data_IF_710132753408
#
_entry.id   IF_710132753408
#
_cell.length_a   1.000
_cell.length_b   1.000
_cell.length_c   1.000
_cell.angle_alpha   90.00
_cell.angle_beta   90.00
_cell.angle_gamma   90.00
#
_symmetry.space_group_name_H-M   'P 1'
#
loop_
_entity.id
_entity.type
_entity.pdbx_description
1 polymer ?
#
# COMPACT_ATOMS: atom_id res chain seq x y z
N UNK A 1 0.28 -24.46 9.56
CA UNK A 1 0.67 -23.53 9.78
C UNK A 1 1.39 -22.53 8.85
N UNK A 2 1.61 -21.49 8.93
CA UNK A 2 2.05 -20.29 8.27
C UNK A 2 3.29 -20.74 9.07
N UNK A 3 4.51 -20.63 8.14
CA UNK A 3 5.66 -20.47 8.71
C UNK A 3 6.38 -19.24 8.30
N UNK A 4 6.53 -18.48 7.90
CA UNK A 4 6.84 -17.53 7.05
C UNK A 4 5.60 -16.37 7.01
N UNK A 5 6.25 -15.33 6.34
CA UNK A 5 5.27 -14.02 5.80
C UNK A 5 4.82 -14.85 5.03
N UNK A 6 3.24 -14.26 5.45
CA UNK A 6 2.16 -14.81 3.91
C UNK A 6 2.33 -14.09 2.74
N UNK A 7 1.64 -14.83 1.83
CA UNK A 7 1.71 -13.82 1.00
C UNK A 7 1.28 -12.18 0.43
N UNK A 8 2.07 -11.07 -0.03
CA UNK A 8 0.92 -9.79 -0.22
C UNK A 8 -0.45 -10.13 -0.65
N UNK A 9 -1.27 -8.90 -0.23
CA UNK A 9 -2.18 -8.87 -0.41
C UNK A 9 -2.37 -8.34 -1.57
N UNK A 10 -3.36 -8.40 -2.28
CA UNK A 10 -3.05 -7.49 -3.97
C UNK A 10 -4.80 -7.58 -3.51
N UNK A 11 -4.91 -6.35 -4.05
CA UNK A 11 -6.65 -5.53 -4.40
C UNK A 11 -6.49 -6.08 -5.79
N UNK A 12 -8.20 -6.29 -6.28
CA UNK A 12 -8.44 -6.88 -7.73
C UNK A 12 -8.99 -5.55 -8.01
N UNK A 13 -8.78 -4.02 -7.66
CA UNK A 13 -9.52 -3.14 -7.95
C UNK A 13 -8.04 -1.97 -8.34
N UNK A 14 -8.37 -1.64 -9.60
CA UNK A 14 -6.90 -0.95 -10.23
C UNK A 14 -7.30 1.02 -9.93
N UNK A 15 -6.94 1.37 -9.07
CA UNK A 15 -6.78 2.73 -8.85
C UNK A 15 -6.53 3.75 -10.17
N UNK A 16 -7.57 4.28 -10.69
CA UNK A 16 -7.25 5.68 -11.90
C UNK A 16 -6.52 6.68 -11.40
N UNK A 17 -5.66 7.29 -11.50
CA UNK A 17 -5.02 8.80 -11.44
C UNK A 17 -4.57 10.00 -12.48
N UNK A 18 -4.60 10.75 -12.45
CA UNK A 18 -4.53 12.06 -12.75
C UNK A 18 -2.66 12.17 -12.56
N UNK A 19 -1.88 12.36 -13.82
CA UNK A 19 -0.51 13.11 -13.41
C UNK A 19 -0.40 14.40 -12.87
N UNK A 20 -1.28 14.74 -13.10
CA UNK A 20 -1.75 16.29 -12.52
C UNK A 20 -2.12 17.07 -11.29
N UNK A 21 -2.39 15.87 -10.73
CA UNK A 21 -3.02 15.92 -8.84
C UNK A 21 -1.99 15.13 -8.50
N UNK A 22 -2.35 15.45 -7.11
CA UNK A 22 -2.10 14.76 -5.79
C UNK A 22 -3.59 13.94 -5.46
N UNK A 23 -3.43 12.65 -5.05
CA UNK A 23 -4.61 11.73 -5.62
C UNK A 23 -4.54 11.01 -4.44
N UNK A 24 -5.40 10.61 -3.52
CA UNK A 24 -5.26 9.97 -2.25
C UNK A 24 -5.98 8.00 -2.50
N UNK A 25 -4.69 7.45 -2.72
CA UNK A 25 -4.51 6.27 -3.02
C UNK A 25 -5.07 5.18 -2.09
N UNK A 26 -5.79 4.04 -1.67
CA UNK A 26 -5.90 3.15 -0.53
C UNK A 26 -6.09 2.31 -0.90
N UNK A 27 -5.74 1.47 0.17
CA UNK A 27 -6.09 -0.17 -0.17
C UNK A 27 -6.61 -0.69 1.34
N UNK A 28 -7.67 -1.82 1.28
CA UNK A 28 -8.19 -2.00 2.74
C UNK A 28 -7.89 -3.32 2.65
N UNK A 29 -7.64 -3.82 3.76
CA UNK A 29 -6.85 -4.92 4.51
C UNK A 29 -7.72 -5.75 5.28
N UNK A 30 -8.98 -5.23 5.12
CA UNK A 30 -9.93 -6.11 6.47
C UNK A 30 -9.58 -7.68 5.97
N UNK A 31 -9.33 -8.01 4.89
CA UNK A 31 -9.48 -9.94 4.45
C UNK A 31 -7.98 -10.35 5.06
N UNK A 32 -6.74 -10.05 5.08
CA UNK A 32 -5.54 -10.46 5.96
C UNK A 32 -6.02 -9.84 7.39
N UNK A 33 -6.73 -9.14 8.14
CA UNK A 33 -6.96 -9.23 9.62
C UNK A 33 -8.01 -10.11 10.35
N UNK A 34 -7.83 -10.43 11.30
CA UNK A 34 -8.71 -11.58 11.95
C UNK A 34 -9.13 -10.47 12.93
N UNK A 35 -10.32 -11.75 13.32
CA UNK A 35 -11.39 -10.76 14.13
C UNK A 35 -10.93 -10.36 15.31
N UNK A 36 -11.02 -9.05 15.79
CA UNK A 36 -10.15 -7.77 17.08
C UNK A 36 -8.88 -7.25 16.34
N UNK A 37 -8.39 -7.92 15.15
CA UNK A 37 -7.17 -7.37 14.58
C UNK A 37 -7.44 -5.95 14.36
N UNK A 38 -6.17 -5.13 14.27
CA UNK A 38 -6.22 -3.45 13.75
C UNK A 38 -4.84 -3.33 13.19
N UNK A 39 -4.48 -2.65 12.48
CA UNK A 39 -3.40 -2.31 12.21
C UNK A 39 -2.67 -1.25 13.16
N UNK A 40 -1.12 -1.46 13.38
CA UNK A 40 -0.23 -0.87 14.52
C UNK A 40 0.42 0.32 13.67
N UNK A 41 -0.44 1.02 14.92
CA UNK A 41 0.39 2.71 14.64
C UNK A 41 1.33 3.19 14.83
N UNK A 42 2.15 2.11 15.80
CA UNK A 42 3.97 2.37 16.23
C UNK A 42 4.28 1.23 16.41
N UNK A 43 4.97 0.08 15.13
CA UNK A 43 5.82 1.28 14.16
C UNK A 43 4.78 1.66 13.37
N UNK A 44 4.82 3.11 12.20
CA UNK A 44 3.75 3.25 11.72
C UNK A 44 3.52 2.15 10.35
N UNK A 45 2.67 2.76 9.39
CA UNK A 45 2.79 1.34 8.21
C UNK A 45 3.61 2.35 7.43
N UNK A 46 4.49 1.62 6.47
CA UNK A 46 5.17 2.43 5.25
C UNK A 46 4.29 1.54 4.26
N UNK A 47 5.15 2.70 3.05
CA UNK A 47 4.32 2.29 1.67
C UNK A 47 5.73 2.66 0.59
N UNK A 48 5.65 1.87 -0.36
CA UNK A 48 6.89 2.37 -1.47
C UNK A 48 6.03 1.92 -3.00
N UNK A 49 6.43 3.09 -3.83
CA UNK A 49 5.85 3.14 -4.53
C UNK A 49 6.87 2.47 -6.39
N UNK A 50 6.76 1.56 -7.22
CA UNK A 50 7.69 0.92 -8.06
C UNK A 50 6.67 1.09 -9.09
N UNK A 51 7.38 1.98 -10.59
CA UNK A 51 6.82 2.09 -11.77
C UNK A 51 7.11 0.69 -12.51
N UNK A 52 6.12 -0.23 -12.95
CA UNK A 52 5.86 -1.10 -13.20
C UNK A 52 7.20 -0.94 -14.67
N UNK A 53 7.15 0.15 -15.46
CA UNK A 53 7.58 -0.02 -16.58
C UNK A 53 9.26 -0.11 -16.41
N UNK A 54 9.94 -1.61 -16.17
CA UNK A 54 11.49 -0.95 -15.65
C UNK A 54 11.74 -1.02 -14.44
N UNK A 55 10.47 -1.54 -13.19
CA UNK A 55 10.64 -1.49 -11.88
C UNK A 55 11.72 -0.36 -10.78
N UNK A 56 11.44 0.19 -11.77
CA UNK A 56 12.20 1.61 -10.78
C UNK A 56 11.10 2.08 -9.74
N UNK A 57 11.59 2.47 -8.55
CA UNK A 57 11.65 2.74 -7.21
C UNK A 57 11.25 4.25 -7.45
N UNK A 58 9.86 4.66 -7.37
CA UNK A 58 9.95 6.38 -7.07
C UNK A 58 9.19 6.94 -6.35
N UNK A 59 9.24 5.90 -5.25
CA UNK A 59 8.65 6.42 -4.16
C UNK A 59 9.45 7.84 -3.32
N UNK A 60 10.04 8.98 -3.49
CA UNK A 60 10.89 9.52 -2.93
C UNK A 60 10.41 10.56 -3.90
N UNK A 61 10.11 10.53 -5.01
CA UNK A 61 9.40 11.54 -5.94
C UNK A 61 7.28 11.71 -5.96
N UNK A 62 7.08 10.42 -5.90
CA UNK A 62 6.03 10.04 -6.00
C UNK A 62 5.23 9.84 -4.94
N UNK A 63 5.50 9.48 -3.79
CA UNK A 63 4.88 9.08 -2.92
C UNK A 63 4.69 10.35 -1.83
N UNK A 64 3.55 11.33 -0.48
CA UNK A 64 3.69 11.85 -0.11
C UNK A 64 2.99 10.84 1.17
N UNK A 65 4.48 10.80 2.23
CA UNK A 65 4.12 10.29 3.43
C UNK A 65 3.58 11.27 4.17
N UNK A 66 3.21 10.69 5.62
CA UNK A 66 3.47 9.47 6.38
C UNK A 66 2.26 8.60 5.58
N UNK A 67 1.63 7.32 5.77
CA UNK A 67 0.77 6.47 5.69
C UNK A 67 0.11 6.49 6.42
N UNK A 68 -1.34 6.88 6.25
CA UNK A 68 -2.38 7.10 6.99
C UNK A 68 -3.16 5.70 7.33
N UNK A 69 -3.68 5.54 8.40
CA UNK A 69 -4.70 4.52 8.84
C UNK A 69 -6.24 4.71 8.58
N UNK A 70 -7.04 4.61 8.50
CA UNK A 70 -7.95 4.97 8.39
C UNK A 70 -8.81 3.33 8.51
N UNK A 71 -9.38 3.08 9.93
CA UNK A 71 -9.92 1.94 10.16
C UNK A 71 -9.44 0.76 10.05
N UNK A 72 -9.89 -0.12 8.71
CA UNK A 72 -8.99 -1.22 7.84
C UNK A 72 -8.41 -0.36 6.68
N UNK A 73 -7.93 -0.05 6.09
CA UNK A 73 -7.80 1.06 5.26
C UNK A 73 -6.38 1.69 5.52
N UNK A 74 -5.39 1.42 4.52
CA UNK A 74 -4.32 2.06 4.23
C UNK A 74 -4.16 3.50 3.52
N UNK A 75 -3.71 4.48 3.54
CA UNK A 75 -3.73 5.68 2.64
C UNK A 75 -2.61 6.34 2.03
N UNK A 76 -2.31 6.78 1.08
CA UNK A 76 -1.15 7.48 0.77
C UNK A 76 -1.78 8.21 -0.22
N UNK A 77 -1.03 9.84 -0.47
CA UNK A 77 -1.22 10.54 -1.93
C UNK A 77 -0.15 10.14 -2.35
N UNK A 78 -0.73 9.78 -4.47
CA UNK A 78 0.46 9.93 -5.14
C UNK A 78 0.50 10.90 -5.94
N UNK A 79 1.43 11.58 -6.47
CA UNK A 79 1.74 12.52 -6.98
C UNK A 79 2.56 12.52 -8.49
N UNK A 80 2.75 13.35 -9.44
CA UNK A 80 3.60 13.14 -10.17
C UNK A 80 3.98 12.10 -11.10
N UNK A 81 2.98 11.37 -11.35
CA UNK A 81 3.04 10.12 -12.19
C UNK A 81 3.39 10.30 -13.67
N UNK A 82 3.42 9.40 -14.08
CA UNK A 82 3.74 9.43 -15.77
C UNK A 82 2.81 9.22 -15.84
N UNK A 83 1.84 9.69 -17.22
CA UNK A 83 0.73 9.40 -17.84
C UNK A 83 1.33 8.06 -18.72
N UNK A 84 0.08 7.24 -18.78
CA UNK A 84 0.30 5.98 -19.34
C UNK A 84 0.88 4.57 -18.78
N UNK A 85 1.29 4.97 -17.73
CA UNK A 85 2.71 4.21 -16.76
C UNK A 85 1.75 3.60 -15.41
N UNK A 86 1.71 2.56 -15.29
CA UNK A 86 1.36 1.84 -14.35
C UNK A 86 2.24 1.29 -13.43
N UNK A 87 2.09 1.61 -12.08
CA UNK A 87 2.64 1.27 -10.74
C UNK A 87 2.33 0.61 -9.95
N UNK A 88 2.98 -0.18 -8.93
CA UNK A 88 2.82 -0.79 -7.65
C UNK A 88 2.76 -0.59 -6.13
N UNK A 89 1.97 0.10 -5.87
CA UNK A 89 1.56 0.89 -4.43
C UNK A 89 1.54 -0.80 -3.43
N UNK A 90 2.78 -0.83 -2.59
CA UNK A 90 2.67 -1.34 -1.71
C UNK A 90 2.74 -0.96 -0.15
N UNK A 91 1.72 -1.24 0.41
CA UNK A 91 1.84 -1.13 2.10
C UNK A 91 2.68 -2.45 2.69
N UNK A 92 3.13 -1.49 3.70
CA UNK A 92 3.69 -2.74 4.75
C UNK A 92 3.38 -2.08 6.64
N UNK A 93 2.49 -3.07 6.93
CA UNK A 93 2.09 -3.19 8.44
C UNK A 93 2.14 -4.22 9.31
N UNK A 94 2.35 -3.73 10.88
CA UNK A 94 1.84 -4.90 11.13
C UNK A 94 0.61 -4.92 12.38
N UNK A 95 0.05 -5.55 12.27
CA UNK A 95 -1.68 -6.31 12.77
C UNK A 95 -1.16 -6.47 14.34
N UNK A 96 -2.38 -5.99 14.96
CA UNK A 96 -2.27 -5.58 16.32
C UNK A 96 -3.42 -5.94 17.23
N UNK A 97 -3.18 -7.49 17.81
CA UNK A 97 -2.76 -7.98 17.84
C UNK A 97 -1.76 -8.88 16.65
N UNK A 98 -0.50 -9.02 16.76
CA UNK A 98 0.33 -9.62 15.73
C UNK A 98 -0.09 -11.09 16.12
N UNK A 99 -0.32 -11.57 14.78
CA UNK A 99 0.20 -13.28 13.86
C UNK A 99 1.01 -13.86 15.26
N UNK A 100 2.80 -13.35 14.62
CA UNK A 100 3.50 -13.96 15.13
C UNK A 100 4.26 -12.53 15.25
N UNK A 101 5.06 -12.78 16.17
CA UNK A 101 6.11 -11.06 17.23
C UNK A 101 6.68 -11.00 15.71
N UNK A 102 6.63 -9.81 15.73
CA UNK A 102 7.68 -9.46 14.54
C UNK A 102 7.09 -9.34 13.27
N UNK A 103 6.34 -10.01 12.54
CA UNK A 103 5.77 -10.48 11.89
C UNK A 103 5.13 -9.34 10.78
N UNK A 104 5.61 -8.68 9.66
CA UNK A 104 5.01 -7.53 8.93
C UNK A 104 3.86 -8.31 7.95
N UNK A 105 2.60 -7.66 7.88
CA UNK A 105 2.26 -8.03 6.12
C UNK A 105 2.33 -6.75 5.23
N UNK A 106 1.61 -7.37 3.88
CA UNK A 106 1.89 -6.24 2.59
C UNK A 106 0.84 -6.39 2.19
N UNK A 107 0.52 -5.06 1.46
CA UNK A 107 -0.26 -5.24 0.62
C UNK A 107 0.07 -4.35 -0.83
N UNK A 108 -1.04 -4.73 -1.91
CA UNK A 108 -0.29 -4.32 -3.47
C UNK A 108 -1.55 -3.54 -3.85
N UNK A 109 -1.82 -2.73 -4.54
CA UNK A 109 -2.46 -1.43 -4.78
C UNK A 109 -1.98 -1.12 -6.27
N UNK A 110 -2.57 -1.85 -7.65
CA UNK A 110 -2.21 -1.64 -8.98
C UNK A 110 -2.79 -0.19 -8.68
N UNK A 111 -1.54 0.78 -9.34
CA UNK A 111 -2.47 2.40 -9.64
C UNK A 111 -2.03 2.26 -11.34
N UNK A 112 -2.90 2.97 -12.10
CA UNK A 112 -2.77 3.15 -13.57
C UNK A 112 -2.97 4.98 -13.52
N UNK A 113 -1.92 5.66 -13.97
CA UNK A 113 -2.07 7.19 -14.33
C UNK A 113 -2.65 7.02 -15.63
N UNK A 114 -3.69 7.89 -16.15
CA UNK A 114 -4.40 7.85 -16.88
C UNK A 114 -3.99 8.99 -17.76
N UNK A 115 -3.82 9.96 -17.81
CA UNK A 115 -3.48 11.38 -18.09
C UNK A 115 -2.57 12.49 -17.16
#
# INVERSE_FOLDING_TARGET
>A
MANGVPPPYQSSIVAQVSSKMEVNVFTDVALQLDTGQSITASPAPTATLVDAAGSVDVSATSLVTPVTVSGTKLVVIVKALVPGHSYWLTFTYLPTPPDFTGQQLSAVQPVNCQF
#
